data_IF_489668675002
#
_entry.id   IF_489668675002
#
_cell.length_a   1.000
_cell.length_b   1.000
_cell.length_c   1.000
_cell.angle_alpha   90.00
_cell.angle_beta   90.00
_cell.angle_gamma   90.00
#
_symmetry.space_group_name_H-M   'P 1'
#
loop_
_entity.id
_entity.type
_entity.pdbx_description
1 polymer ?
#
# COMPACT_ATOMS: atom_id res chain seq x y z
N UNK A 1 16.53 27.81 17.05
CA UNK A 1 14.86 27.23 16.75
C UNK A 1 14.84 26.11 16.55
N UNK A 2 14.59 25.22 17.18
CA UNK A 2 14.88 24.19 17.66
C UNK A 2 13.54 23.38 16.97
N UNK A 3 13.76 22.47 15.80
CA UNK A 3 13.23 21.72 15.19
C UNK A 3 12.74 20.49 15.97
N UNK A 4 11.81 20.19 16.72
CA UNK A 4 11.57 19.10 17.25
C UNK A 4 10.70 17.74 16.46
N UNK A 5 12.45 17.06 15.97
CA UNK A 5 12.09 15.69 15.42
C UNK A 5 11.73 15.46 15.89
N UNK A 6 9.97 15.21 15.54
CA UNK A 6 8.83 14.31 15.82
C UNK A 6 9.11 13.47 14.65
N UNK A 7 9.64 12.55 15.93
CA UNK A 7 10.08 10.91 15.34
C UNK A 7 8.75 10.30 14.66
N UNK A 8 7.87 10.59 13.64
CA UNK A 8 6.91 9.96 13.33
C UNK A 8 7.12 8.35 13.09
N UNK A 9 6.76 7.82 14.60
CA UNK A 9 7.06 6.10 14.34
C UNK A 9 5.76 5.86 13.87
N UNK A 10 5.98 5.61 12.08
CA UNK A 10 5.30 4.77 11.18
C UNK A 10 6.16 3.34 11.04
N UNK A 11 6.33 2.46 12.36
CA UNK A 11 6.61 1.39 11.90
C UNK A 11 5.26 0.40 12.49
N UNK A 12 4.34 0.27 11.64
CA UNK A 12 3.17 -0.53 12.00
C UNK A 12 3.76 -2.08 11.59
N UNK A 13 4.45 -2.57 12.45
CA UNK A 13 5.18 -3.63 12.00
C UNK A 13 3.77 -4.98 11.69
N UNK A 14 3.35 -5.16 10.47
CA UNK A 14 2.62 -6.11 10.28
C UNK A 14 2.80 -6.98 11.01
N UNK A 15 1.53 -6.81 11.87
CA UNK A 15 0.98 -8.32 12.90
C UNK A 15 0.36 -9.17 11.99
N UNK A 16 0.98 -10.54 11.54
CA UNK A 16 0.88 -11.63 11.25
C UNK A 16 -0.45 -12.80 12.20
N UNK A 17 -1.65 -12.03 12.64
CA UNK A 17 -2.31 -12.47 13.45
C UNK A 17 -4.36 -12.23 12.91
N UNK A 18 -4.71 -13.35 12.86
CA UNK A 18 -6.17 -13.59 13.23
C UNK A 18 -7.11 -13.65 11.56
N UNK A 19 -7.80 -13.74 11.42
CA UNK A 19 -8.75 -14.49 10.40
C UNK A 19 -9.56 -13.45 10.59
N UNK A 20 -9.45 -12.46 8.80
CA UNK A 20 -10.16 -11.15 8.77
C UNK A 20 -11.24 -11.33 8.74
N UNK A 21 -12.09 -10.60 9.74
CA UNK A 21 -13.77 -11.69 9.34
C UNK A 21 -14.07 -10.09 8.54
N UNK A 22 -14.62 -10.43 6.74
CA UNK A 22 -15.47 -9.69 6.04
C UNK A 22 -16.60 -9.47 6.29
N UNK A 23 -16.84 -8.25 6.10
CA UNK A 23 -18.43 -7.85 5.73
C UNK A 23 -18.85 -8.38 4.61
N UNK A 24 -20.16 -9.16 4.59
CA UNK A 24 -20.81 -9.49 3.52
C UNK A 24 -21.31 -8.41 2.60
N UNK A 25 -21.10 -7.42 3.17
CA UNK A 25 -21.38 -6.00 2.17
C UNK A 25 -20.14 -5.84 1.21
N UNK A 26 -20.52 -6.25 -0.17
CA UNK A 26 -19.46 -5.89 -0.85
C UNK A 26 -20.18 -3.99 -1.66
N UNK A 27 -19.00 -3.67 -2.34
CA UNK A 27 -18.86 -2.27 -3.12
C UNK A 27 -18.34 -2.68 -4.35
N UNK A 28 -18.56 -1.99 -5.23
CA UNK A 28 -17.55 -1.62 -6.42
C UNK A 28 -16.84 -0.41 -6.77
N UNK A 29 -15.28 -0.12 -7.23
CA UNK A 29 -15.14 1.29 -7.79
C UNK A 29 -14.90 0.94 -9.01
N UNK A 30 -15.12 1.92 -9.73
CA UNK A 30 -15.30 2.10 -11.22
C UNK A 30 -13.86 2.48 -11.35
N UNK A 31 -13.54 2.28 -13.05
CA UNK A 31 -12.37 2.50 -13.49
C UNK A 31 -11.88 4.13 -13.54
N UNK A 32 -10.88 4.43 -14.04
CA UNK A 32 -10.12 6.08 -14.17
C UNK A 32 -10.62 5.82 -15.75
N UNK A 33 -10.35 5.32 -16.43
CA UNK A 33 -11.05 5.31 -17.42
C UNK A 33 -12.43 4.75 -17.62
N UNK A 34 -12.62 6.18 -18.14
CA UNK A 34 -14.36 6.62 -18.58
C UNK A 34 -14.77 5.40 -19.55
N UNK A 35 -14.19 4.74 -20.57
CA UNK A 35 -14.80 4.13 -21.19
C UNK A 35 -14.42 2.61 -21.55
N UNK A 36 -14.63 2.23 -20.09
CA UNK A 36 -14.39 1.26 -19.63
C UNK A 36 -14.82 0.75 -18.49
N UNK A 37 -15.85 -0.87 -18.37
CA UNK A 37 -16.81 -1.03 -17.85
C UNK A 37 -16.38 -1.44 -16.97
N UNK A 38 -15.18 -1.91 -16.25
CA UNK A 38 -14.24 -2.44 -15.48
C UNK A 38 -14.57 -2.23 -13.93
N UNK A 39 -14.96 -3.06 -13.35
CA UNK A 39 -14.60 -2.49 -11.78
C UNK A 39 -14.13 -3.09 -10.65
N UNK A 40 -13.57 -2.42 -9.66
CA UNK A 40 -13.24 -3.36 -8.56
C UNK A 40 -13.96 -3.89 -7.46
N UNK A 41 -13.76 -4.83 -6.96
CA UNK A 41 -14.22 -5.22 -6.02
C UNK A 41 -13.80 -4.69 -4.73
N UNK A 42 -14.55 -4.00 -3.62
CA UNK A 42 -13.81 -4.05 -2.04
C UNK A 42 -15.29 -4.19 -1.44
N UNK A 43 -14.99 -4.18 -0.05
CA UNK A 43 -15.78 -4.63 1.19
C UNK A 43 -15.82 -3.34 1.94
N UNK A 44 -17.10 -3.85 2.90
CA UNK A 44 -16.57 -2.83 3.78
C UNK A 44 -15.44 -2.87 5.16
N UNK A 45 -15.01 -2.13 5.25
CA UNK A 45 -13.94 -1.96 6.27
C UNK A 45 -14.90 -1.90 7.50
N UNK A 46 -13.63 -1.98 8.86
CA UNK A 46 -14.21 -2.03 10.10
C UNK A 46 -14.44 0.01 10.32
N UNK A 47 -13.36 0.78 9.25
CA UNK A 47 -13.69 1.96 9.92
C UNK A 47 -14.43 2.42 8.66
N UNK A 48 -15.15 3.32 8.87
CA UNK A 48 -16.08 3.68 7.97
C UNK A 48 -15.81 4.81 7.02
N UNK A 49 -14.71 5.18 7.15
CA UNK A 49 -14.13 6.16 6.20
C UNK A 49 -13.04 5.18 5.32
N UNK A 50 -13.26 3.74 5.26
CA UNK A 50 -12.39 3.14 4.02
C UNK A 50 -13.18 1.73 3.18
N UNK A 51 -12.63 1.47 2.28
CA UNK A 51 -13.28 0.24 2.03
C UNK A 51 -11.70 -0.89 2.92
N UNK A 52 -12.44 -2.11 2.28
CA UNK A 52 -11.14 -3.06 2.60
C UNK A 52 -10.60 -3.78 1.24
N UNK A 53 -9.95 -3.88 0.62
CA UNK A 53 -9.47 -4.62 -0.65
C UNK A 53 -8.44 -5.67 -0.23
N UNK A 54 -9.15 -6.71 -0.92
CA UNK A 54 -8.76 -8.44 -0.82
C UNK A 54 -7.99 -8.44 -2.24
N UNK A 55 -6.94 -8.88 -2.59
CA UNK A 55 -6.75 -9.43 -3.02
C UNK A 55 -6.34 -11.40 -3.29
N UNK A 56 -7.21 -11.93 -3.86
CA UNK A 56 -7.71 -13.79 -3.27
C UNK A 56 -6.56 -14.14 -4.27
N UNK A 57 -5.57 -14.24 -5.29
CA UNK A 57 -4.82 -14.87 -5.89
C UNK A 57 -3.55 -14.61 -4.76
N UNK A 58 -2.79 -13.61 -4.45
CA UNK A 58 -1.93 -13.58 -3.12
C UNK A 58 -2.19 -13.61 -1.13
N UNK A 59 -3.40 -13.20 -1.61
CA UNK A 59 -4.07 -13.51 0.20
C UNK A 59 -3.73 -12.43 1.04
N UNK A 60 -3.74 -11.44 0.28
CA UNK A 60 -3.47 -10.28 0.83
C UNK A 60 -4.75 -9.27 1.27
N UNK A 61 -4.24 -8.14 2.70
CA UNK A 61 -6.07 -7.44 2.71
C UNK A 61 -4.99 -5.98 2.99
N UNK A 62 -5.85 -4.95 2.83
CA UNK A 62 -5.40 -4.01 3.08
C UNK A 62 -6.96 -2.70 2.94
N UNK A 63 -7.31 -1.84 3.86
CA UNK A 63 -7.96 -1.00 3.63
C UNK A 63 -7.30 0.50 2.78
N UNK A 64 -8.30 0.59 2.29
CA UNK A 64 -7.97 2.13 1.07
C UNK A 64 -9.09 2.68 1.68
N UNK A 65 -8.75 4.29 1.36
CA UNK A 65 -9.26 5.46 2.07
C UNK A 65 -10.53 5.65 1.06
N UNK A 66 -11.78 5.77 1.38
CA UNK A 66 -12.50 6.24 0.61
C UNK A 66 -12.69 7.50 -0.46
N UNK A 67 -12.08 8.15 -0.15
CA UNK A 67 -11.50 9.24 -1.18
C UNK A 67 -11.12 8.98 -2.15
N UNK A 68 -10.58 7.35 -2.48
CA UNK A 68 -10.16 7.10 -3.42
C UNK A 68 -11.52 6.30 -4.29
N UNK A 69 -11.82 7.24 -5.33
CA UNK A 69 -13.37 6.76 -6.47
C UNK A 69 -13.30 6.74 -7.22
N UNK A 70 -11.81 6.48 -7.89
CA UNK A 70 -11.77 5.55 -9.31
C UNK A 70 -10.30 4.28 -8.66
N UNK A 71 -10.48 3.02 -9.65
CA UNK A 71 -9.70 2.13 -9.07
C UNK A 71 -9.83 1.29 -10.28
N UNK A 72 -8.37 0.89 -11.10
CA UNK A 72 -7.86 -0.11 -12.11
C UNK A 72 -6.99 -1.24 -11.47
N UNK A 73 -7.35 -2.56 -11.61
CA UNK A 73 -6.39 -3.75 -12.04
C UNK A 73 -5.51 -3.85 -12.62
N UNK A 74 -4.30 -3.89 -11.89
CA UNK A 74 -3.35 -4.13 -12.91
C UNK A 74 -3.25 -5.38 -13.57
N UNK A 75 -2.64 -5.60 -14.84
CA UNK A 75 -2.94 -6.56 -16.27
C UNK A 75 -3.27 -7.62 -15.35
N UNK A 76 -1.77 -8.27 -14.40
CA UNK A 76 -1.66 -9.49 -13.92
C UNK A 76 -2.24 -9.79 -13.12
N UNK A 77 -3.43 -9.04 -12.16
CA UNK A 77 -4.55 -9.44 -11.15
C UNK A 77 -3.51 -9.46 -9.98
N UNK A 78 -2.24 -8.79 -9.99
CA UNK A 78 -1.95 -8.80 -8.75
C UNK A 78 -1.58 -7.64 -7.66
N UNK A 79 -2.60 -6.63 -8.43
CA UNK A 79 -2.49 -5.56 -7.29
C UNK A 79 -3.76 -4.69 -7.88
N UNK A 80 -3.82 -3.20 -7.83
CA UNK A 80 -4.82 -2.68 -7.54
C UNK A 80 -4.37 -1.29 -7.98
N UNK A 81 -4.31 -0.29 -8.96
CA UNK A 81 -4.23 1.40 -8.77
C UNK A 81 -6.12 1.92 -7.96
N UNK A 82 -5.39 2.64 -6.72
CA UNK A 82 -6.92 3.16 -6.76
C UNK A 82 -6.23 5.08 -6.53
N UNK A 83 -7.58 5.36 -6.99
CA UNK A 83 -7.11 7.11 -7.32
C UNK A 83 -8.06 8.01 -6.27
N UNK A 84 -7.24 9.06 -5.55
CA UNK A 84 -8.19 10.00 -5.26
C UNK A 84 -8.23 10.96 -6.04
N UNK A 85 -8.91 11.13 -6.92
CA UNK A 85 -8.50 12.75 -7.54
C UNK A 85 -9.08 13.84 -7.34
N UNK A 86 -9.26 14.53 -6.48
CA UNK A 86 -9.77 15.57 -5.60
C UNK A 86 -8.40 15.76 -4.75
N UNK A 87 -7.18 15.05 -4.74
CA UNK A 87 -6.07 15.41 -4.35
C UNK A 87 -4.90 15.29 -5.20
N UNK A 88 -5.70 14.67 -6.76
CA UNK A 88 -4.53 13.89 -7.18
C UNK A 88 -3.12 13.17 -6.37
N UNK A 89 -3.78 12.01 -5.68
CA UNK A 89 -2.84 11.13 -4.63
C UNK A 89 -3.76 9.63 -5.51
N UNK A 90 -2.73 8.72 -5.45
CA UNK A 90 -2.51 7.17 -6.08
C UNK A 90 -2.01 6.60 -5.09
N UNK A 91 -2.83 5.47 -4.74
CA UNK A 91 -2.88 4.44 -3.69
C UNK A 91 -2.63 3.19 -4.32
N UNK A 92 -1.33 2.56 -4.59
CA UNK A 92 -1.16 1.19 -5.30
C UNK A 92 -0.85 -0.04 -4.55
N UNK A 93 -1.29 -1.00 -4.86
CA UNK A 93 -1.04 -2.66 -4.08
C UNK A 93 -0.35 -3.51 -4.82
N UNK A 94 0.64 -4.05 -4.43
CA UNK A 94 0.63 -5.15 -5.61
C UNK A 94 1.66 -6.29 -5.10
N UNK A 95 1.57 -7.67 -5.81
CA UNK A 95 2.06 -8.77 -5.00
C UNK A 95 2.93 -9.33 -6.00
N UNK A 96 3.84 -10.33 -6.24
CA UNK A 96 4.52 -11.07 -6.87
C UNK A 96 5.51 -12.15 -6.47
N UNK A 97 5.52 -13.22 -7.65
CA UNK A 97 6.52 -14.38 -6.95
C UNK A 97 7.66 -13.78 -6.88
N UNK A 98 9.19 -13.79 -5.72
CA UNK A 98 9.98 -13.90 -5.72
C UNK A 98 10.96 -14.78 -6.60
N UNK A 99 11.14 -14.94 -8.07
CA UNK A 99 11.30 -16.18 -8.92
C UNK A 99 13.05 -15.93 -8.53
N UNK A 100 13.56 -15.04 -8.50
CA UNK A 100 15.22 -14.80 -8.18
C UNK A 100 15.56 -14.73 -6.67
N UNK A 101 14.54 -15.29 -5.54
CA UNK A 101 14.97 -15.33 -4.25
C UNK A 101 15.72 -14.40 -3.90
N UNK A 102 15.44 -12.74 -4.17
CA UNK A 102 16.04 -11.96 -3.82
C UNK A 102 15.45 -11.43 -1.96
N UNK A 103 16.61 -11.17 -1.12
CA UNK A 103 16.42 -10.96 0.29
C UNK A 103 15.43 -9.65 -0.23
N UNK A 104 15.60 -9.03 0.84
CA UNK A 104 14.56 -7.67 1.87
C UNK A 104 15.79 -6.50 1.42
N UNK A 105 17.04 -6.70 1.49
CA UNK A 105 17.97 -5.69 1.28
C UNK A 105 18.12 -5.40 -0.86
N UNK A 106 17.79 -6.72 -0.80
CA UNK A 106 18.16 -6.71 -2.78
C UNK A 106 16.78 -5.93 -3.30
N UNK A 107 15.87 -6.17 -2.49
CA UNK A 107 14.20 -6.04 -3.14
C UNK A 107 14.39 -4.09 -2.66
N UNK A 108 14.72 -3.44 -1.27
CA UNK A 108 14.74 -2.55 -1.21
C UNK A 108 15.58 -1.55 -1.68
N UNK A 109 16.77 -1.85 -2.19
CA UNK A 109 17.69 -1.35 -3.14
C UNK A 109 17.59 -1.55 -4.50
N UNK A 110 16.64 -2.29 -5.03
CA UNK A 110 16.07 -2.41 -6.36
C UNK A 110 14.78 -1.37 -6.67
N UNK A 111 14.29 -0.80 -5.47
CA UNK A 111 13.23 0.19 -5.12
C UNK A 111 13.99 1.56 -4.97
N UNK A 112 14.83 1.60 -4.28
CA UNK A 112 15.83 2.89 -4.13
C UNK A 112 16.21 3.40 -6.18
N UNK A 113 16.91 2.15 -6.45
CA UNK A 113 17.44 2.66 -7.44
C UNK A 113 17.10 2.62 -8.65
N UNK A 114 15.60 2.11 -9.01
CA UNK A 114 14.87 2.17 -9.99
C UNK A 114 13.95 3.66 -9.93
N UNK A 115 14.08 4.18 -8.18
CA UNK A 115 13.64 5.82 -8.72
C UNK A 115 14.75 6.49 -9.09
N UNK A 116 15.81 6.22 -9.24
CA UNK A 116 17.05 7.47 -9.06
C UNK A 116 17.73 7.61 -8.08
N UNK A 117 17.62 6.52 -7.18
CA UNK A 117 18.70 7.05 -6.02
C UNK A 117 17.99 8.46 -5.21
N UNK A 118 16.66 8.20 -4.68
CA UNK A 118 16.65 9.79 -3.89
C UNK A 118 17.17 9.98 -2.45
N UNK A 119 17.22 11.22 -2.45
CA UNK A 119 17.42 11.29 -0.79
C UNK A 119 16.27 10.86 0.25
N UNK A 120 16.28 9.91 0.94
CA UNK A 120 14.91 9.31 1.67
C UNK A 120 15.11 10.38 2.75
N UNK A 121 13.51 10.11 3.13
CA UNK A 121 12.97 10.68 4.44
C UNK A 121 13.00 9.64 5.57
N UNK A 122 12.54 8.38 4.97
CA UNK A 122 12.16 7.27 6.28
C UNK A 122 12.80 6.12 5.28
N UNK A 123 13.52 5.05 6.32
CA UNK A 123 14.03 4.09 5.64
C UNK A 123 13.97 3.52 6.97
N UNK A 124 12.98 1.89 7.24
CA UNK A 124 12.60 1.40 8.24
C UNK A 124 13.19 0.24 7.58
N UNK A 125 13.36 -0.70 7.59
CA UNK A 125 13.86 -2.15 7.71
C UNK A 125 13.79 -3.47 8.93
N UNK A 126 12.81 -4.23 8.85
CA UNK A 126 12.95 -5.88 9.31
C UNK A 126 13.53 -6.63 8.72
N UNK A 127 13.64 -7.99 9.37
CA UNK A 127 14.29 -9.01 8.73
C UNK A 127 13.29 -9.61 7.62
N UNK A 128 11.92 -9.43 7.51
CA UNK A 128 11.30 -9.70 6.58
C UNK A 128 10.26 -8.58 5.57
N UNK A 129 10.77 -7.39 5.91
CA UNK A 129 10.12 -6.42 5.09
C UNK A 129 10.68 -5.13 5.35
N UNK A 130 10.46 -4.02 4.59
CA UNK A 130 10.72 -2.71 5.15
C UNK A 130 9.52 -1.51 4.37
N UNK A 131 9.78 -0.31 4.66
CA UNK A 131 9.19 0.91 4.51
C UNK A 131 10.43 2.20 4.15
N UNK A 132 9.85 2.60 2.76
CA UNK A 132 10.65 3.88 2.41
C UNK A 132 9.94 4.58 1.80
N UNK A 133 10.63 6.33 2.13
CA UNK A 133 9.69 7.58 1.55
C UNK A 133 10.73 8.10 1.24
N UNK A 134 10.50 9.22 0.20
CA UNK A 134 11.12 10.23 -0.43
C UNK A 134 10.41 11.23 -0.74
N UNK A 135 10.26 12.43 -1.35
CA UNK A 135 10.18 13.63 -1.57
C UNK A 135 11.05 14.28 -3.12
N UNK A 136 10.44 14.55 -3.80
CA UNK A 136 10.62 15.32 -4.93
C UNK A 136 10.92 17.09 -4.86
N UNK A 137 9.48 17.18 -3.50
CA UNK A 137 9.09 18.81 -3.63
C UNK A 137 8.21 18.69 -3.74
N UNK A 138 7.64 18.44 -4.93
CA UNK A 138 6.08 18.59 -4.85
C UNK A 138 5.30 17.34 -4.58
N UNK A 139 6.04 16.17 -5.38
CA UNK A 139 5.08 14.93 -4.47
C UNK A 139 5.78 14.16 -3.62
N UNK A 140 5.57 13.56 -2.12
CA UNK A 140 5.40 12.40 -1.51
C UNK A 140 5.79 11.24 -1.68
N UNK A 141 6.27 9.79 -1.59
CA UNK A 141 6.31 8.85 -2.01
C UNK A 141 6.39 8.34 -0.62
N UNK A 142 5.85 6.90 -0.60
CA UNK A 142 5.47 6.26 0.44
C UNK A 142 5.32 4.66 -0.02
N UNK A 143 6.64 3.53 0.28
CA UNK A 143 6.13 2.19 0.07
C UNK A 143 6.49 1.49 1.04
N UNK A 144 5.79 0.30 1.41
CA UNK A 144 5.82 -0.62 2.51
C UNK A 144 5.61 -2.27 1.44
N UNK A 145 7.04 -2.76 1.76
CA UNK A 145 6.88 -4.44 1.30
C UNK A 145 6.76 -5.59 2.52
N UNK A 146 6.83 -6.90 2.37
CA UNK A 146 6.83 -7.74 3.07
C UNK A 146 7.11 -8.72 2.13
N UNK A 147 8.04 -9.70 2.55
CA UNK A 147 8.55 -11.18 2.13
C UNK A 147 7.95 -12.01 2.27
N UNK A 148 7.61 -12.85 1.85
CA UNK A 148 7.00 -14.40 2.68
C UNK A 148 7.98 -15.30 1.92
N UNK A 149 8.96 -15.46 3.00
CA UNK A 149 10.28 -16.30 2.82
C UNK A 149 9.44 -17.34 2.29
N UNK A 150 8.33 -18.10 2.90
CA UNK A 150 7.21 -19.61 2.76
C UNK A 150 7.37 -20.33 1.98
N UNK A 151 6.56 -18.88 1.12
CA UNK A 151 6.42 -19.57 -0.19
C UNK A 151 6.85 -18.15 -1.62
N UNK A 152 8.20 -17.30 -0.95
CA UNK A 152 9.00 -17.07 -1.67
C UNK A 152 7.69 -16.01 -2.99
N UNK A 153 7.11 -15.04 -2.06
CA UNK A 153 6.29 -13.84 -2.78
C UNK A 153 6.73 -12.63 -2.00
N UNK A 154 6.10 -11.76 -2.64
CA UNK A 154 6.20 -10.14 -1.42
C UNK A 154 5.12 -9.70 -1.95
N UNK A 155 4.28 -8.84 -0.85
CA UNK A 155 3.53 -8.20 -0.97
C UNK A 155 3.95 -6.84 -0.59
N UNK A 156 3.16 -5.56 -1.08
CA UNK A 156 3.40 -4.33 -1.33
C UNK A 156 2.44 -3.63 -1.35
N UNK A 157 2.43 -2.21 -1.01
CA UNK A 157 1.38 -0.91 -1.15
C UNK A 157 2.60 0.20 -1.35
N UNK A 158 1.93 1.12 -1.91
CA UNK A 158 2.41 2.49 -2.25
C UNK A 158 1.59 3.95 -1.97
N UNK A 159 1.53 4.82 -1.43
CA UNK A 159 1.19 5.86 -1.88
C UNK A 159 1.58 7.13 -2.18
N UNK A 160 1.58 7.69 -3.21
CA UNK A 160 1.87 9.20 -3.84
C UNK A 160 1.10 10.25 -3.76
N UNK A 161 1.33 11.34 -3.00
CA UNK A 161 0.53 12.23 -2.85
C UNK A 161 1.01 13.87 -3.14
N UNK A 162 0.50 15.10 -3.09
CA UNK A 162 0.82 16.04 -2.92
C UNK A 162 1.45 16.09 -1.23
N UNK A 163 2.83 16.81 -1.49
CA UNK A 163 3.62 17.35 -0.39
C UNK A 163 2.93 18.33 0.74
N UNK A 164 2.18 19.02 0.18
CA UNK A 164 1.44 19.92 0.96
C UNK A 164 0.25 19.29 1.72
N UNK A 165 -0.17 18.20 1.23
CA UNK A 165 -1.11 17.47 1.77
C UNK A 165 -0.52 16.00 3.03
N UNK A 166 0.17 16.41 3.68
CA UNK A 166 1.71 15.69 4.15
C UNK A 166 0.45 15.10 5.59
N UNK A 167 0.03 16.49 5.99
CA UNK A 167 -0.71 15.60 7.81
C UNK A 167 -1.67 14.60 7.26
N UNK A 168 -2.96 14.80 5.88
CA UNK A 168 -3.54 14.48 5.92
C UNK A 168 -3.34 12.53 5.06
N UNK A 169 -1.88 12.88 4.12
CA UNK A 169 -1.62 11.01 3.92
C UNK A 169 -1.01 10.92 4.73
N UNK A 170 0.00 11.21 6.54
CA UNK A 170 0.51 10.90 7.12
C UNK A 170 -0.19 9.48 7.85
N UNK A 171 -1.62 10.12 7.75
CA UNK A 171 -3.19 9.79 9.45
C UNK A 171 -3.19 8.63 7.91
N UNK A 172 -3.18 8.45 6.83
CA UNK A 172 -4.30 7.25 5.82
C UNK A 172 -2.92 6.22 6.01
N UNK A 173 -1.28 6.70 5.83
CA UNK A 173 -0.38 5.73 5.44
C UNK A 173 -0.55 4.97 6.98
N UNK A 174 -0.21 5.66 7.78
CA UNK A 174 -0.60 5.13 8.90
C UNK A 174 -1.61 3.98 9.47
N UNK A 175 -2.73 4.06 8.93
CA UNK A 175 -4.11 3.22 9.08
C UNK A 175 -3.71 2.33 7.90
N UNK A 176 -3.79 2.30 6.67
CA UNK A 176 -2.86 1.48 5.38
C UNK A 176 -1.75 0.44 6.12
N UNK A 177 -0.65 0.92 6.86
CA UNK A 177 0.06 0.09 7.40
C UNK A 177 -0.80 -1.34 8.64
N UNK A 178 -1.44 -0.39 9.30
CA UNK A 178 -2.51 -1.45 10.66
C UNK A 178 -3.07 -2.47 9.91
N UNK A 179 -3.69 -1.75 8.81
CA UNK A 179 -4.95 -2.39 8.34
C UNK A 179 -4.20 -3.81 7.73
N UNK A 180 -2.54 -3.74 6.98
CA UNK A 180 -2.11 -4.21 5.99
C UNK A 180 -1.80 -5.97 6.23
N UNK A 181 -2.79 -6.84 5.95
CA UNK A 181 -2.48 -8.45 6.32
C UNK A 181 -1.84 -8.73 4.69
N UNK A 182 -0.25 -9.06 4.84
CA UNK A 182 0.46 -9.05 3.74
C UNK A 182 0.49 -10.28 3.03
N UNK A 183 -0.46 -11.66 3.47
CA UNK A 183 -0.66 -12.68 3.11
C UNK A 183 -1.22 -13.68 4.19
N UNK A 184 -1.99 -14.74 3.89
CA UNK A 184 -2.72 -15.82 4.69
C UNK A 184 -4.04 -15.30 4.83
N UNK A 185 -4.42 -14.76 3.77
CA UNK A 185 -5.97 -14.56 4.26
C UNK A 185 -6.76 -15.59 3.20
N UNK A 186 -8.24 -15.97 3.91
CA UNK A 186 -9.09 -16.74 3.12
C UNK A 186 -10.30 -16.52 3.56
N UNK A 187 -10.96 -16.00 2.11
CA UNK A 187 -12.89 -15.67 2.37
C UNK A 187 -13.04 -17.30 2.07
#
# INVERSE_FOLDING_TARGET
>A
MNMKKIALVLAGIACVAGSTSFAADTMTIKSSNRDSYAEVLVYKAKDGDYYQYYNSMYGYVVDIPKSATQADMNEGGDGCYFQDPKDDALFMTYAAKNALNFSIDELCNMDIGVNGSPELTMNVRTKNSYAIAWTDGAKSYYHELFLNEKNQTYTAFSVVYPTEKKDKYDKIISHMTRSFVPNGVKM
#
